data_IF_258163114890
#
_entry.id   IF_258163114890
#
_cell.length_a   1.000
_cell.length_b   1.000
_cell.length_c   1.000
_cell.angle_alpha   90.00
_cell.angle_beta   90.00
_cell.angle_gamma   90.00
#
_symmetry.space_group_name_H-M   'P 1'
#
loop_
_entity.id
_entity.type
_entity.pdbx_description
1 polymer ?
2 non-polymer ?
3 non-polymer ?
4 non-polymer ?
5 non-polymer ?
6 water ?
#
# COMPACT_ATOMS: atom_id res chain seq x y z
N UNK A 18 2.18 17.08 25.22
CA UNK A 18 2.71 16.30 24.06
C UNK A 18 1.82 15.11 23.78
N UNK A 19 0.58 15.36 23.34
CA UNK A 19 -0.23 14.23 22.87
C UNK A 19 0.43 13.51 21.69
N UNK A 20 0.14 12.23 21.64
CA UNK A 20 0.57 11.33 20.61
C UNK A 20 -0.65 10.61 19.99
N UNK A 21 -0.41 10.03 18.79
CA UNK A 21 -1.32 9.13 18.13
C UNK A 21 -0.60 7.82 18.15
N UNK A 22 -1.36 6.78 18.44
CA UNK A 22 -0.89 5.43 18.29
C UNK A 22 -1.54 4.94 17.03
N UNK A 23 -0.71 4.42 16.12
CA UNK A 23 -1.14 3.86 14.83
C UNK A 23 -0.86 2.38 14.79
N UNK A 24 -1.88 1.61 14.44
CA UNK A 24 -1.86 0.19 14.50
C UNK A 24 -2.21 -0.38 13.12
N UNK A 25 -1.49 -1.40 12.72
CA UNK A 25 -1.71 -2.16 11.51
C UNK A 25 -1.60 -3.61 11.90
N UNK A 26 -2.74 -4.22 12.02
CA UNK A 26 -2.85 -5.43 12.73
C UNK A 26 -3.26 -6.44 11.69
N UNK A 27 -2.27 -7.10 11.09
CA UNK A 27 -2.43 -8.05 9.99
C UNK A 27 -2.56 -9.52 10.42
N UNK A 28 -2.41 -10.44 9.46
CA UNK A 28 -2.65 -11.85 9.77
C UNK A 28 -1.54 -12.50 10.63
N UNK A 29 -0.30 -12.02 10.50
CA UNK A 29 0.83 -12.55 11.28
C UNK A 29 1.43 -11.55 12.27
N UNK A 30 1.13 -10.26 12.09
CA UNK A 30 1.80 -9.18 12.83
C UNK A 30 0.88 -8.09 13.30
N UNK A 31 1.39 -7.31 14.23
CA UNK A 31 0.86 -6.03 14.57
C UNK A 31 2.03 -5.07 14.50
N UNK A 32 2.03 -4.22 13.49
CA UNK A 32 2.96 -3.11 13.41
C UNK A 32 2.35 -1.91 14.05
N UNK A 33 3.17 -1.11 14.71
CA UNK A 33 2.67 0.08 15.33
C UNK A 33 3.74 1.11 15.32
N UNK A 34 3.29 2.36 15.34
CA UNK A 34 4.10 3.49 15.56
C UNK A 34 3.37 4.41 16.51
N UNK A 35 4.14 5.16 17.24
CA UNK A 35 3.60 6.21 18.06
C UNK A 35 4.16 7.49 17.47
N UNK A 36 3.25 8.38 17.06
CA UNK A 36 3.62 9.65 16.43
C UNK A 36 3.21 10.82 17.29
N UNK A 37 4.12 11.78 17.40
CA UNK A 37 3.86 13.01 18.13
C UNK A 37 2.88 13.80 17.34
N UNK A 38 1.91 14.44 17.99
CA UNK A 38 0.83 15.09 17.30
C UNK A 38 1.30 16.40 16.71
N UNK A 39 2.34 16.97 17.29
CA UNK A 39 2.80 18.31 16.94
C UNK A 39 3.51 18.25 15.61
N UNK A 40 4.50 17.39 15.51
CA UNK A 40 5.32 17.24 14.33
C UNK A 40 4.99 16.03 13.42
N UNK A 41 4.06 15.18 13.81
CA UNK A 41 3.96 13.81 13.22
C UNK A 41 5.23 13.01 13.08
N UNK A 42 6.23 13.27 13.92
CA UNK A 42 7.47 12.43 13.96
C UNK A 42 7.23 11.14 14.71
N UNK A 43 7.89 10.06 14.30
CA UNK A 43 7.82 8.80 15.02
C UNK A 43 8.64 8.86 16.34
N UNK A 44 7.98 8.55 17.44
CA UNK A 44 8.62 8.51 18.76
C UNK A 44 8.98 7.12 19.15
N UNK A 45 8.28 6.14 18.63
CA UNK A 45 8.50 4.77 18.97
C UNK A 45 7.84 3.98 17.88
N UNK A 46 8.43 2.86 17.50
CA UNK A 46 7.82 1.92 16.58
C UNK A 46 8.17 0.53 16.99
N UNK A 47 7.57 -0.43 16.32
CA UNK A 47 7.69 -1.82 16.73
C UNK A 47 6.76 -2.77 16.01
N UNK A 48 6.80 -4.01 16.47
CA UNK A 48 6.09 -5.09 15.81
C UNK A 48 6.06 -6.30 16.73
N UNK A 49 4.83 -6.68 17.10
CA UNK A 49 4.52 -7.99 17.62
C UNK A 49 4.38 -8.92 16.43
N UNK A 50 5.13 -10.01 16.42
CA UNK A 50 5.25 -10.85 15.24
C UNK A 50 5.06 -12.34 15.55
N UNK A 51 4.88 -13.17 14.51
CA UNK A 51 4.64 -14.63 14.69
C UNK A 51 3.35 -14.94 15.40
N UNK A 52 2.32 -14.14 15.11
CA UNK A 52 1.13 -14.03 15.97
C UNK A 52 0.27 -15.29 16.04
C UNK A 54 2.66 -18.56 16.86
N UNK A 55 3.34 -19.70 16.92
CA UNK A 55 3.43 -20.48 18.16
C UNK A 55 4.37 -19.78 19.13
N UNK A 56 5.50 -19.30 18.60
CA UNK A 56 6.42 -18.45 19.36
C UNK A 56 6.30 -16.96 18.95
N UNK A 57 5.23 -16.29 19.40
CA UNK A 57 5.07 -14.86 19.13
C UNK A 57 6.07 -14.01 19.95
N UNK A 58 6.40 -12.83 19.45
CA UNK A 58 7.34 -11.92 20.14
C UNK A 58 7.17 -10.42 19.79
N UNK A 59 7.53 -9.56 20.75
CA UNK A 59 7.46 -8.10 20.62
C UNK A 59 8.84 -7.43 20.42
N UNK A 60 8.94 -6.59 19.39
CA UNK A 60 10.21 -6.08 18.91
C UNK A 60 10.17 -4.59 18.58
N UNK A 61 10.31 -3.79 19.63
CA UNK A 61 10.42 -2.33 19.58
C UNK A 61 11.76 -1.84 19.01
N UNK A 62 11.79 -1.63 17.68
CA UNK A 62 12.93 -1.04 16.94
C UNK A 62 14.31 -1.45 17.45
N UNK A 64 15.45 -3.16 19.67
CA UNK A 64 15.88 -2.90 21.05
C UNK A 64 15.74 -4.14 21.93
N UNK A 65 14.51 -4.47 22.34
CA UNK A 65 14.29 -5.51 23.35
C UNK A 65 13.83 -6.93 22.88
N UNK A 66 14.12 -7.34 21.60
CA UNK A 66 13.37 -8.42 20.92
C UNK A 66 12.58 -9.48 21.74
N UNK A 67 11.70 -9.01 22.65
CA UNK A 67 11.06 -9.79 23.74
C UNK A 67 9.95 -10.77 23.32
N UNK A 68 9.76 -11.86 24.07
CA UNK A 68 8.93 -13.02 23.62
C UNK A 68 7.55 -13.06 24.24
N UNK A 69 6.58 -13.46 23.42
CA UNK A 69 5.14 -13.48 23.76
C UNK A 69 4.56 -14.90 23.81
N UNK A 70 4.85 -15.71 22.79
CA UNK A 70 4.47 -17.13 22.71
C UNK A 70 2.96 -17.43 22.94
N UNK A 71 2.31 -18.01 21.93
CA UNK A 71 0.89 -18.37 22.04
C UNK A 71 -0.02 -17.15 22.26
N UNK A 72 0.42 -15.97 21.84
CA UNK A 72 -0.29 -14.72 22.11
C UNK A 72 -1.33 -14.43 21.01
N UNK A 73 -2.57 -14.19 21.45
CA UNK A 73 -3.61 -13.66 20.58
C UNK A 73 -3.43 -12.11 20.41
N UNK A 74 -4.30 -11.52 19.60
CA UNK A 74 -4.17 -10.13 19.20
C UNK A 74 -4.32 -9.21 20.42
N UNK A 75 -5.28 -9.51 21.28
CA UNK A 75 -5.44 -8.71 22.47
C UNK A 75 -4.21 -8.76 23.39
N UNK A 76 -3.44 -9.86 23.33
CA UNK A 76 -2.28 -10.10 24.22
C UNK A 76 -1.12 -9.25 23.76
N UNK A 77 -0.79 -9.40 22.48
CA UNK A 77 0.24 -8.61 21.84
C UNK A 77 0.00 -7.09 22.07
N UNK A 78 -1.23 -6.63 21.91
CA UNK A 78 -1.54 -5.23 22.11
C UNK A 78 -1.48 -4.80 23.60
N UNK A 79 -1.90 -5.68 24.52
CA UNK A 79 -1.76 -5.42 25.98
C UNK A 79 -0.28 -5.31 26.32
N UNK A 80 0.56 -6.06 25.59
CA UNK A 80 1.98 -6.02 25.77
C UNK A 80 2.48 -4.66 25.31
N UNK A 81 2.07 -4.29 24.09
CA UNK A 81 2.39 -2.98 23.53
C UNK A 81 1.89 -1.89 24.49
N UNK A 82 0.65 -2.00 24.98
CA UNK A 82 0.16 -0.97 25.91
C UNK A 82 1.09 -0.88 27.15
N UNK A 83 1.61 -2.01 27.64
CA UNK A 83 2.40 -1.94 28.87
C UNK A 83 3.73 -1.27 28.57
N UNK A 84 4.31 -1.51 27.38
CA UNK A 84 5.53 -0.79 26.95
C UNK A 84 5.34 0.75 26.87
N UNK A 85 4.16 1.21 26.54
CA UNK A 85 3.93 2.63 26.55
C UNK A 85 3.67 3.14 27.97
N UNK A 86 2.97 2.35 28.79
CA UNK A 86 2.80 2.61 30.23
C UNK A 86 4.18 2.76 30.86
N UNK A 87 5.06 1.81 30.52
CA UNK A 87 6.50 1.85 30.83
C UNK A 87 7.11 3.19 30.65
N UNK A 88 6.84 3.81 29.49
CA UNK A 88 7.56 5.01 29.07
C UNK A 88 6.69 6.20 29.33
N UNK A 89 5.73 6.05 30.24
CA UNK A 89 4.90 7.15 30.63
C UNK A 89 4.25 7.81 29.37
N UNK A 90 3.85 6.99 28.40
CA UNK A 90 3.14 7.51 27.20
C UNK A 90 1.62 7.39 27.29
N UNK A 91 1.16 6.43 28.08
CA UNK A 91 -0.21 6.06 28.12
C UNK A 91 -1.13 7.26 28.19
N UNK A 92 -0.81 8.22 29.04
CA UNK A 92 -1.70 9.37 29.22
C UNK A 92 -1.59 10.43 28.15
N UNK A 93 -0.53 10.37 27.36
CA UNK A 93 -0.39 11.24 26.21
C UNK A 93 -1.13 10.69 24.91
N UNK A 94 -1.62 9.46 24.96
CA UNK A 94 -2.29 8.87 23.80
C UNK A 94 -3.66 9.49 23.62
N UNK A 95 -3.75 10.46 22.72
CA UNK A 95 -4.99 11.21 22.49
C UNK A 95 -5.84 10.58 21.38
N UNK A 96 -5.23 9.73 20.54
CA UNK A 96 -5.90 9.17 19.35
C UNK A 96 -5.27 7.84 18.98
N UNK A 97 -6.06 6.93 18.44
CA UNK A 97 -5.54 5.68 17.89
C UNK A 97 -6.08 5.55 16.43
N UNK A 98 -5.18 5.26 15.49
CA UNK A 98 -5.50 5.12 14.09
C UNK A 98 -5.27 3.71 13.69
N UNK A 99 -6.28 3.07 13.09
CA UNK A 99 -6.21 1.70 12.65
C UNK A 99 -6.18 1.68 11.13
N UNK A 100 -5.20 0.97 10.59
CA UNK A 100 -5.17 0.67 9.18
C UNK A 100 -6.11 -0.43 8.89
N UNK A 101 -7.08 -0.18 7.99
CA UNK A 101 -7.98 -1.21 7.57
C UNK A 101 -7.72 -1.56 6.15
N UNK A 102 -7.55 -2.86 5.88
CA UNK A 102 -7.24 -3.36 4.55
C UNK A 102 -8.28 -3.10 3.49
N UNK A 103 -9.54 -3.33 3.84
CA UNK A 103 -10.62 -3.34 2.92
C UNK A 103 -11.90 -2.68 3.47
N UNK A 104 -12.41 -1.64 2.80
CA UNK A 104 -13.65 -1.01 3.20
C UNK A 104 -14.81 -1.15 2.22
N UNK A 105 -14.70 -2.07 1.26
CA UNK A 105 -15.64 -2.22 0.14
C UNK A 105 -16.10 -0.92 -0.46
N UNK A 106 -17.39 -0.86 -0.77
CA UNK A 106 -18.05 0.36 -1.20
C UNK A 106 -18.57 1.15 -0.02
N UNK A 107 -18.42 0.61 1.18
CA UNK A 107 -18.95 1.33 2.37
C UNK A 107 -18.14 2.50 2.86
N UNK A 108 -16.84 2.57 2.57
CA UNK A 108 -16.03 3.67 3.12
C UNK A 108 -15.33 4.44 2.05
N UNK A 109 -15.58 5.74 2.04
CA UNK A 109 -15.02 6.64 1.05
C UNK A 109 -14.06 7.61 1.68
N UNK A 110 -13.97 7.58 3.01
CA UNK A 110 -13.02 8.41 3.75
C UNK A 110 -12.79 7.77 5.15
N UNK A 111 -11.82 8.26 5.84
CA UNK A 111 -11.45 7.77 7.15
C UNK A 111 -12.55 8.19 8.13
N UNK A 112 -12.80 7.37 9.13
CA UNK A 112 -13.91 7.60 10.04
C UNK A 112 -13.54 7.44 11.52
N UNK A 113 -14.33 8.08 12.38
CA UNK A 113 -14.29 7.85 13.83
C UNK A 113 -14.97 6.55 14.03
N UNK A 114 -14.31 5.64 14.71
CA UNK A 114 -14.85 4.32 14.96
C UNK A 114 -15.97 4.36 16.08
N UNK A 115 -17.10 3.71 15.81
CA UNK A 115 -18.29 3.62 16.65
C UNK A 115 -18.77 2.21 16.37
N UNK A 116 -19.81 1.76 17.08
CA UNK A 116 -20.40 0.44 16.82
C UNK A 116 -20.84 0.23 15.38
N UNK A 117 -21.44 1.26 14.80
CA UNK A 117 -21.86 1.27 13.41
C UNK A 117 -20.70 0.96 12.46
N UNK A 118 -19.58 1.67 12.65
CA UNK A 118 -18.40 1.48 11.80
C UNK A 118 -17.93 0.06 11.95
N UNK A 119 -17.88 -0.43 13.17
CA UNK A 119 -17.53 -1.87 13.40
C UNK A 119 -18.45 -2.81 12.65
N UNK A 120 -19.76 -2.61 12.78
CA UNK A 120 -20.74 -3.43 12.01
C UNK A 120 -20.47 -3.36 10.52
N UNK A 121 -20.18 -2.16 10.03
CA UNK A 121 -19.93 -2.00 8.57
C UNK A 121 -18.63 -2.65 8.12
N UNK A 122 -17.57 -2.53 8.92
CA UNK A 122 -16.32 -3.31 8.63
C UNK A 122 -16.56 -4.82 8.59
N UNK A 123 -17.32 -5.32 9.56
CA UNK A 123 -17.71 -6.74 9.56
C UNK A 123 -18.46 -7.17 8.24
N UNK A 124 -19.33 -6.32 7.72
CA UNK A 124 -20.04 -6.67 6.49
C UNK A 124 -19.10 -6.86 5.28
N UNK A 125 -17.90 -6.24 5.33
CA UNK A 125 -16.85 -6.41 4.32
C UNK A 125 -16.11 -7.72 4.42
N UNK A 126 -16.13 -8.34 5.59
CA UNK A 126 -15.43 -9.59 5.86
C UNK A 126 -15.32 -10.52 4.67
N UNK A 127 -16.45 -10.84 4.04
CA UNK A 127 -16.30 -11.85 2.97
C UNK A 127 -15.26 -11.44 1.89
N UNK A 128 -15.10 -10.14 1.63
CA UNK A 128 -14.14 -9.65 0.61
C UNK A 128 -12.68 -9.90 0.93
N UNK A 129 -12.30 -10.07 2.19
CA UNK A 129 -10.91 -10.35 2.55
C UNK A 129 -10.91 -10.89 3.97
N UNK A 130 -11.34 -12.14 4.15
CA UNK A 130 -11.80 -12.71 5.43
C UNK A 130 -10.80 -12.77 6.57
N UNK A 131 -9.54 -13.12 6.27
CA UNK A 131 -8.54 -13.27 7.33
C UNK A 131 -8.02 -11.89 7.67
N UNK A 132 -7.75 -11.06 6.66
CA UNK A 132 -7.24 -9.71 6.90
C UNK A 132 -8.22 -8.78 7.61
N UNK A 133 -9.51 -8.83 7.25
CA UNK A 133 -10.66 -8.18 7.97
C UNK A 133 -10.72 -8.59 9.43
N UNK A 134 -10.68 -9.91 9.62
CA UNK A 134 -10.66 -10.49 10.94
C UNK A 134 -9.49 -9.94 11.77
N UNK A 135 -8.29 -9.95 11.22
CA UNK A 135 -7.20 -9.36 11.96
C UNK A 135 -7.41 -7.85 12.28
N UNK A 136 -7.86 -7.05 11.31
CA UNK A 136 -8.02 -5.59 11.53
C UNK A 136 -9.09 -5.38 12.63
N UNK A 137 -10.14 -6.18 12.58
CA UNK A 137 -11.23 -6.10 13.57
C UNK A 137 -10.75 -6.61 14.92
N UNK A 138 -9.86 -7.62 14.95
CA UNK A 138 -9.22 -8.04 16.20
C UNK A 138 -8.40 -6.93 16.81
N UNK A 139 -7.63 -6.21 15.98
CA UNK A 139 -6.91 -5.06 16.51
C UNK A 139 -7.82 -3.95 17.04
N UNK A 140 -8.97 -3.71 16.37
CA UNK A 140 -9.91 -2.71 16.87
C UNK A 140 -10.46 -3.12 18.26
N UNK A 141 -10.93 -4.35 18.36
CA UNK A 141 -11.44 -4.91 19.63
C UNK A 141 -10.43 -4.82 20.77
N UNK A 142 -9.21 -5.26 20.51
CA UNK A 142 -8.09 -5.05 21.46
C UNK A 142 -7.87 -3.58 21.89
N UNK A 143 -7.78 -2.68 20.91
CA UNK A 143 -7.47 -1.30 21.26
C UNK A 143 -8.64 -0.71 22.00
N UNK A 144 -9.85 -1.15 21.69
CA UNK A 144 -11.02 -0.52 22.33
C UNK A 144 -11.05 -0.96 23.78
N UNK A 145 -10.59 -2.16 24.05
CA UNK A 145 -10.38 -2.60 25.39
C UNK A 145 -9.30 -1.82 26.14
N UNK A 146 -8.16 -1.64 25.48
CA UNK A 146 -7.01 -1.06 26.15
C UNK A 146 -7.10 0.46 26.30
N UNK A 147 -7.93 1.16 25.51
CA UNK A 147 -8.00 2.62 25.55
C UNK A 147 -9.40 3.18 25.37
N UNK A 148 -10.31 2.90 26.34
CA UNK A 148 -11.76 3.19 26.19
C UNK A 148 -12.10 4.67 26.13
N UNK A 149 -11.36 5.52 26.82
CA UNK A 149 -11.64 6.96 26.70
C UNK A 149 -10.80 7.65 25.65
N UNK A 150 -10.31 6.88 24.66
CA UNK A 150 -9.52 7.47 23.56
C UNK A 150 -10.25 7.35 22.22
N UNK A 151 -10.41 8.45 21.52
CA UNK A 151 -10.99 8.40 20.20
C UNK A 151 -10.13 7.54 19.25
N UNK A 152 -10.78 6.67 18.51
CA UNK A 152 -10.13 5.79 17.56
C UNK A 152 -10.71 6.03 16.18
N UNK A 153 -9.80 5.95 15.20
CA UNK A 153 -10.07 6.24 13.80
C UNK A 153 -9.71 4.99 12.92
N UNK A 154 -10.52 4.77 11.90
CA UNK A 154 -10.29 3.74 10.93
C UNK A 154 -9.91 4.39 9.59
N UNK A 155 -8.78 3.96 9.04
CA UNK A 155 -8.31 4.48 7.72
C UNK A 155 -8.14 3.30 6.76
N UNK A 156 -8.76 3.38 5.60
CA UNK A 156 -8.95 2.19 4.73
C UNK A 156 -8.09 2.29 3.50
N UNK A 157 -7.39 1.20 3.20
CA UNK A 157 -6.56 1.11 2.01
C UNK A 157 -7.35 1.26 0.73
N UNK A 158 -8.68 1.11 0.76
CA UNK A 158 -9.51 1.12 -0.48
C UNK A 158 -10.17 2.45 -0.70
N UNK A 159 -10.21 3.31 0.29
CA UNK A 159 -11.20 4.35 0.23
C UNK A 159 -10.89 5.49 -0.74
N UNK A 160 -9.63 5.77 -0.96
CA UNK A 160 -9.23 6.78 -1.92
C UNK A 160 -9.73 6.44 -3.35
N UNK A 161 -9.82 5.15 -3.67
CA UNK A 161 -10.17 4.67 -4.99
C UNK A 161 -11.69 4.68 -5.23
N UNK A 162 -12.49 5.08 -4.22
CA UNK A 162 -13.95 5.05 -4.36
C UNK A 162 -14.46 6.13 -5.27
N UNK A 163 -13.60 7.02 -5.72
CA UNK A 163 -14.02 7.93 -6.73
C UNK A 163 -13.93 7.33 -8.14
N UNK A 164 -13.45 6.07 -8.32
CA UNK A 164 -13.42 5.50 -9.69
C UNK A 164 -14.83 5.42 -10.30
N UNK A 165 -14.93 5.76 -11.59
CA UNK A 165 -16.19 5.62 -12.27
C UNK A 165 -16.40 4.14 -12.58
N UNK A 166 -17.66 3.76 -12.81
CA UNK A 166 -18.03 2.39 -13.16
C UNK A 166 -17.26 1.76 -14.35
N UNK A 167 -17.02 2.54 -15.41
CA UNK A 167 -16.24 2.09 -16.57
C UNK A 167 -14.82 1.69 -16.14
N UNK A 168 -14.31 2.28 -15.05
CA UNK A 168 -12.99 1.95 -14.55
C UNK A 168 -12.99 0.87 -13.50
N UNK A 169 -14.11 0.66 -12.81
CA UNK A 169 -14.19 -0.38 -11.78
C UNK A 169 -14.86 -1.64 -12.13
N UNK A 170 -15.64 -1.66 -13.20
CA UNK A 170 -16.27 -2.90 -13.52
C UNK A 170 -15.36 -3.86 -14.23
N UNK A 171 -15.52 -5.15 -13.92
CA UNK A 171 -15.03 -6.24 -14.72
C UNK A 171 -16.02 -6.58 -15.83
N UNK A 172 -15.53 -7.27 -16.85
CA UNK A 172 -16.41 -7.69 -17.94
C UNK A 172 -17.17 -8.98 -17.64
N UNK A 173 -17.46 -9.24 -16.38
CA UNK A 173 -18.24 -10.39 -15.97
C UNK A 173 -19.71 -10.10 -16.07
N UNK A 174 -20.53 -11.18 -16.01
CA UNK A 174 -21.99 -10.91 -15.95
C UNK A 174 -22.35 -9.94 -14.85
N UNK A 175 -23.19 -8.98 -15.18
CA UNK A 175 -23.65 -7.95 -14.25
C UNK A 175 -24.01 -8.44 -12.87
N UNK A 176 -24.58 -9.65 -12.81
CA UNK A 176 -24.94 -10.28 -11.53
C UNK A 176 -23.77 -10.39 -10.57
N UNK A 177 -22.58 -10.70 -11.08
CA UNK A 177 -21.42 -10.79 -10.18
C UNK A 177 -21.16 -9.47 -9.50
N UNK A 178 -21.36 -8.37 -10.19
CA UNK A 178 -21.21 -7.06 -9.57
C UNK A 178 -22.39 -6.69 -8.63
N UNK A 179 -23.61 -6.76 -9.16
CA UNK A 179 -24.75 -6.28 -8.38
C UNK A 179 -25.04 -7.20 -7.19
N UNK A 180 -24.94 -8.52 -7.33
CA UNK A 180 -25.18 -9.44 -6.17
C UNK A 180 -23.97 -9.71 -5.28
N UNK A 181 -22.78 -9.93 -5.86
CA UNK A 181 -21.59 -10.31 -5.06
C UNK A 181 -20.59 -9.20 -4.78
N UNK A 182 -20.82 -8.02 -5.33
CA UNK A 182 -19.91 -6.91 -5.17
C UNK A 182 -18.53 -7.15 -5.83
N UNK A 183 -18.48 -7.92 -6.93
CA UNK A 183 -17.25 -8.10 -7.72
C UNK A 183 -17.03 -6.84 -8.54
N UNK A 184 -15.91 -6.20 -8.26
CA UNK A 184 -15.55 -4.98 -8.91
C UNK A 184 -14.12 -4.63 -8.44
N UNK A 185 -13.47 -3.72 -9.14
CA UNK A 185 -12.15 -3.28 -8.76
C UNK A 185 -12.32 -2.39 -7.48
N UNK A 186 -11.51 -2.67 -6.48
CA UNK A 186 -11.38 -1.81 -5.32
C UNK A 186 -10.11 -1.02 -5.34
N UNK A 187 -8.99 -1.71 -5.48
CA UNK A 187 -7.71 -1.04 -5.44
C UNK A 187 -7.25 -0.95 -4.02
N UNK A 188 -5.93 -0.83 -3.86
CA UNK A 188 -5.27 -0.79 -2.57
C UNK A 188 -4.12 0.24 -2.57
N UNK A 189 -3.33 0.30 -1.50
CA UNK A 189 -2.35 1.35 -1.29
C UNK A 189 -3.02 2.72 -1.29
N UNK A 190 -4.35 2.79 -1.06
CA UNK A 190 -5.00 4.07 -1.23
C UNK A 190 -4.42 5.16 -0.35
N UNK A 191 -3.99 4.74 0.83
CA UNK A 191 -3.54 5.70 1.81
C UNK A 191 -2.16 6.26 1.40
N UNK A 192 -1.32 5.41 0.82
CA UNK A 192 -0.06 5.86 0.20
C UNK A 192 -0.32 6.73 -1.03
N UNK A 193 -1.15 6.26 -1.94
CA UNK A 193 -1.41 7.05 -3.14
C UNK A 193 -1.93 8.45 -2.84
N UNK A 194 -2.83 8.50 -1.86
CA UNK A 194 -3.35 9.77 -1.41
C UNK A 194 -2.31 10.67 -0.77
N UNK A 195 -1.55 10.12 0.19
CA UNK A 195 -0.52 10.90 0.82
C UNK A 195 0.48 11.43 -0.22
N UNK A 196 0.92 10.53 -1.10
CA UNK A 196 1.99 10.94 -2.04
C UNK A 196 1.44 11.96 -3.00
N UNK A 197 0.21 11.76 -3.48
CA UNK A 197 -0.34 12.72 -4.41
C UNK A 197 -0.46 14.10 -3.72
N UNK A 198 -0.80 14.17 -2.43
CA UNK A 198 -0.88 15.51 -1.77
C UNK A 198 0.49 16.16 -1.72
N UNK A 199 1.51 15.38 -1.39
CA UNK A 199 2.87 15.96 -1.35
C UNK A 199 3.34 16.41 -2.73
N UNK A 200 2.88 15.71 -3.78
CA UNK A 200 3.23 16.05 -5.14
C UNK A 200 2.72 17.43 -5.55
N UNK A 201 1.53 17.82 -5.14
CA UNK A 201 1.01 19.15 -5.57
C UNK A 201 1.93 20.22 -5.04
N UNK A 202 2.48 20.02 -3.86
CA UNK A 202 3.41 21.00 -3.30
C UNK A 202 4.78 20.91 -4.00
N UNK A 203 5.36 19.72 -4.05
CA UNK A 203 6.70 19.56 -4.67
C UNK A 203 6.71 20.05 -6.11
N UNK A 204 5.67 19.72 -6.87
CA UNK A 204 5.65 20.11 -8.26
C UNK A 204 4.96 21.47 -8.46
N UNK A 205 4.49 22.11 -7.40
CA UNK A 205 3.71 23.36 -7.55
C UNK A 205 2.58 23.29 -8.57
N UNK A 206 1.71 22.33 -8.38
CA UNK A 206 0.63 22.09 -9.26
C UNK A 206 -0.61 22.55 -8.54
N UNK A 207 -1.59 23.03 -9.28
CA UNK A 207 -2.93 23.22 -8.73
C UNK A 207 -3.63 21.85 -8.61
N UNK A 208 -3.92 21.40 -7.39
CA UNK A 208 -4.66 20.16 -7.19
C UNK A 208 -5.92 19.96 -8.06
N UNK A 209 -6.74 21.00 -8.18
CA UNK A 209 -8.01 20.96 -8.94
C UNK A 209 -7.76 20.96 -10.41
N UNK A 210 -6.55 21.25 -10.86
CA UNK A 210 -6.30 21.15 -12.30
C UNK A 210 -4.98 20.38 -12.58
N UNK A 211 -5.06 19.05 -12.51
CA UNK A 211 -3.82 18.32 -12.44
C UNK A 211 -3.99 16.89 -12.83
N UNK A 212 -2.89 16.29 -13.28
CA UNK A 212 -2.82 14.84 -13.61
C UNK A 212 -1.51 14.20 -13.17
N UNK A 213 -1.62 13.21 -12.31
CA UNK A 213 -0.48 12.54 -11.75
C UNK A 213 -0.66 11.06 -11.95
N UNK A 214 0.46 10.36 -12.14
CA UNK A 214 0.47 8.92 -11.95
C UNK A 214 1.40 8.65 -10.80
N UNK A 215 0.92 7.90 -9.83
CA UNK A 215 1.73 7.49 -8.73
C UNK A 215 2.04 6.02 -8.86
N UNK A 216 3.33 5.68 -8.75
CA UNK A 216 3.73 4.24 -8.76
C UNK A 216 4.25 3.91 -7.43
N UNK A 217 3.44 3.16 -6.72
CA UNK A 217 3.80 2.69 -5.44
C UNK A 217 4.41 1.32 -5.64
N UNK A 218 5.74 1.27 -5.59
CA UNK A 218 6.47 0.06 -5.87
C UNK A 218 7.15 -0.44 -4.55
N UNK A 219 6.57 -1.49 -4.03
CA UNK A 219 7.08 -2.18 -2.84
C UNK A 219 7.00 -3.68 -3.11
N UNK A 220 6.84 -4.46 -2.07
CA UNK A 220 6.68 -5.87 -2.28
C UNK A 220 5.32 -6.14 -2.85
N UNK A 221 4.38 -5.26 -2.50
CA UNK A 221 3.12 -5.10 -3.15
C UNK A 221 3.35 -3.88 -3.99
N UNK A 222 2.78 -3.90 -5.20
CA UNK A 222 2.96 -2.78 -6.08
C UNK A 222 1.66 -2.42 -6.85
N UNK A 223 1.39 -1.11 -6.99
CA UNK A 223 0.28 -0.61 -7.77
C UNK A 223 0.47 0.78 -8.28
N UNK A 224 -0.21 1.08 -9.38
CA UNK A 224 -0.27 2.36 -10.00
C UNK A 224 -1.59 3.02 -9.70
N UNK A 225 -1.61 4.36 -9.73
CA UNK A 225 -2.87 5.05 -9.53
C UNK A 225 -2.80 6.32 -10.30
N UNK A 226 -3.87 6.60 -11.01
CA UNK A 226 -4.01 7.85 -11.72
C UNK A 226 -4.85 8.81 -10.85
N UNK A 227 -4.32 10.00 -10.57
CA UNK A 227 -5.01 11.00 -9.79
C UNK A 227 -5.26 12.19 -10.68
N UNK A 228 -6.53 12.44 -10.95
CA UNK A 228 -6.94 13.51 -11.80
C UNK A 228 -7.63 14.56 -10.91
N UNK A 229 -7.17 15.79 -10.96
CA UNK A 229 -7.74 16.85 -10.08
C UNK A 229 -7.94 16.42 -8.60
N UNK A 230 -6.94 15.73 -8.04
CA UNK A 230 -6.98 15.27 -6.64
C UNK A 230 -7.76 13.99 -6.38
N UNK A 231 -8.45 13.41 -7.35
CA UNK A 231 -9.12 12.16 -7.14
C UNK A 231 -8.56 11.01 -7.93
N UNK A 232 -8.55 9.84 -7.30
CA UNK A 232 -8.23 8.59 -7.98
C UNK A 232 -9.26 8.24 -9.03
N UNK A 233 -8.78 8.05 -10.26
CA UNK A 233 -9.66 7.72 -11.40
C UNK A 233 -9.30 6.37 -12.06
N UNK A 234 -8.17 5.78 -11.71
CA UNK A 234 -7.86 4.42 -12.11
C UNK A 234 -6.76 3.92 -11.17
N UNK A 235 -6.73 2.62 -10.97
CA UNK A 235 -5.72 2.04 -10.15
C UNK A 235 -5.55 0.58 -10.61
N UNK A 236 -4.40 -0.02 -10.32
CA UNK A 236 -4.00 -1.26 -11.03
C UNK A 236 -4.39 -2.51 -10.31
N UNK A 237 -4.50 -2.46 -8.98
CA UNK A 237 -4.93 -3.67 -8.29
C UNK A 237 -6.44 -3.79 -8.45
N UNK A 238 -7.02 -4.92 -8.11
CA UNK A 238 -8.38 -5.15 -8.50
C UNK A 238 -9.32 -5.34 -7.34
N UNK A 239 -10.17 -6.34 -7.46
CA UNK A 239 -10.98 -6.70 -6.32
C UNK A 239 -10.05 -7.13 -5.21
N UNK A 240 -8.94 -7.76 -5.57
CA UNK A 240 -7.94 -8.16 -4.59
C UNK A 240 -6.57 -7.55 -4.94
N UNK A 241 -5.58 -7.75 -4.07
CA UNK A 241 -4.25 -7.26 -4.38
C UNK A 241 -3.46 -8.04 -5.46
N UNK A 242 -4.07 -9.02 -6.08
CA UNK A 242 -3.36 -9.81 -7.03
C UNK A 242 -3.33 -9.22 -8.45
N UNK A 243 -4.22 -8.26 -8.75
CA UNK A 243 -4.30 -7.78 -10.09
C UNK A 243 -3.27 -6.67 -10.32
N UNK A 244 -2.89 -6.57 -11.57
CA UNK A 244 -2.12 -5.46 -12.06
C UNK A 244 -0.66 -5.78 -12.27
N UNK A 245 0.18 -4.99 -11.59
CA UNK A 245 1.62 -5.11 -11.72
C UNK A 245 2.05 -6.46 -11.27
N UNK A 246 3.10 -6.97 -11.94
CA UNK A 246 3.89 -8.05 -11.34
C UNK A 246 4.62 -7.53 -10.10
N UNK A 247 4.66 -8.35 -9.05
CA UNK A 247 5.24 -7.91 -7.75
C UNK A 247 6.30 -8.91 -7.20
N UNK A 248 6.62 -8.81 -5.93
CA UNK A 248 7.70 -9.63 -5.32
C UNK A 248 7.46 -11.11 -5.49
N UNK A 249 6.28 -11.52 -5.02
CA UNK A 249 5.80 -12.87 -5.13
C UNK A 249 4.45 -13.03 -5.81
N UNK A 250 3.84 -11.94 -6.24
CA UNK A 250 2.56 -12.02 -6.91
C UNK A 250 2.69 -11.88 -8.39
N UNK A 251 1.89 -12.64 -9.13
CA UNK A 251 1.99 -12.70 -10.59
C UNK A 251 1.62 -11.41 -11.29
N UNK A 252 0.69 -10.64 -10.72
CA UNK A 252 0.05 -9.58 -11.42
C UNK A 252 -0.86 -10.15 -12.51
N UNK A 253 -1.26 -9.30 -13.46
CA UNK A 253 -2.21 -9.67 -14.53
C UNK A 253 -1.76 -11.00 -15.13
N UNK A 254 -2.70 -11.92 -15.23
CA UNK A 254 -2.47 -13.25 -15.80
C UNK A 254 -3.78 -13.70 -16.52
N UNK A 255 -3.62 -14.12 -17.77
CA UNK A 255 -4.70 -14.65 -18.65
C UNK A 255 -5.46 -15.73 -17.86
N UNK A 256 -6.76 -15.54 -17.61
CA UNK A 256 -7.56 -16.60 -16.95
C UNK A 256 -7.60 -17.89 -17.79
N UNK A 257 -7.57 -17.76 -19.11
CA UNK A 257 -7.45 -18.90 -20.01
C UNK A 257 -6.23 -19.71 -19.72
N UNK A 258 -5.10 -19.04 -19.48
CA UNK A 258 -3.86 -19.68 -19.20
C UNK A 258 -3.97 -20.38 -17.84
N UNK A 259 -4.61 -19.74 -16.88
CA UNK A 259 -4.79 -20.31 -15.54
C UNK A 259 -5.68 -21.58 -15.57
N UNK A 260 -6.76 -21.51 -16.33
CA UNK A 260 -7.64 -22.67 -16.56
C UNK A 260 -6.94 -23.76 -17.39
N UNK A 261 -6.04 -23.39 -18.29
CA UNK A 261 -5.29 -24.38 -19.03
C UNK A 261 -4.32 -25.10 -18.10
N UNK A 262 -3.64 -24.32 -17.26
CA UNK A 262 -2.70 -24.88 -16.29
C UNK A 262 -3.41 -25.88 -15.35
N UNK A 263 -4.56 -25.49 -14.82
CA UNK A 263 -5.36 -26.38 -13.98
C UNK A 263 -5.59 -27.74 -14.64
N UNK A 264 -6.14 -27.75 -15.86
CA UNK A 264 -6.42 -28.97 -16.62
C UNK A 264 -5.18 -29.79 -16.86
N UNK A 265 -4.08 -29.12 -17.16
CA UNK A 265 -2.82 -29.80 -17.43
C UNK A 265 -2.10 -30.41 -16.19
N UNK A 266 -2.12 -29.72 -15.04
CA UNK A 266 -1.39 -30.18 -13.84
C UNK A 266 -2.30 -30.82 -12.80
N UNK A 267 -3.59 -30.81 -13.07
CA UNK A 267 -4.56 -31.19 -12.06
C UNK A 267 -4.63 -30.35 -10.80
N UNK A 268 -4.10 -29.14 -10.79
CA UNK A 268 -4.20 -28.27 -9.61
C UNK A 268 -5.58 -27.63 -9.56
N UNK A 269 -6.05 -27.30 -8.39
CA UNK A 269 -7.32 -26.57 -8.23
C UNK A 269 -7.13 -25.06 -8.10
N UNK A 270 -8.22 -24.30 -8.21
CA UNK A 270 -8.18 -22.83 -8.12
C UNK A 270 -7.41 -22.42 -6.88
N UNK A 271 -7.70 -23.11 -5.79
CA UNK A 271 -7.01 -22.92 -4.52
C UNK A 271 -5.55 -23.22 -4.57
N UNK A 272 -5.17 -24.26 -5.27
CA UNK A 272 -3.74 -24.47 -5.50
C UNK A 272 -3.16 -23.23 -6.24
N UNK A 273 -3.77 -22.93 -7.38
CA UNK A 273 -3.25 -21.90 -8.26
C UNK A 273 -3.22 -20.53 -7.56
N UNK A 274 -4.15 -20.28 -6.64
CA UNK A 274 -4.26 -19.00 -5.96
C UNK A 274 -3.06 -18.78 -5.07
N UNK A 275 -2.63 -19.86 -4.42
CA UNK A 275 -1.44 -19.82 -3.60
C UNK A 275 -0.21 -19.57 -4.49
N UNK A 276 -0.15 -20.27 -5.63
CA UNK A 276 0.96 -20.10 -6.55
C UNK A 276 1.08 -18.62 -6.96
N UNK A 277 -0.06 -18.04 -7.34
CA UNK A 277 -0.12 -16.71 -7.92
C UNK A 277 0.19 -15.59 -6.87
N UNK A 278 -0.05 -15.91 -5.60
CA UNK A 278 0.11 -14.96 -4.45
C UNK A 278 1.48 -15.12 -3.75
N UNK A 279 2.03 -16.32 -3.75
CA UNK A 279 3.15 -16.66 -2.91
C UNK A 279 4.39 -17.19 -3.64
N UNK A 280 4.27 -17.73 -4.85
CA UNK A 280 5.42 -18.27 -5.55
C UNK A 280 5.71 -17.60 -6.88
N UNK A 281 5.03 -16.49 -7.17
CA UNK A 281 5.16 -15.95 -8.50
C UNK A 281 6.02 -14.70 -8.50
N UNK A 282 5.83 -13.86 -9.51
CA UNK A 282 6.44 -12.58 -9.51
C UNK A 282 7.94 -12.65 -9.66
N UNK A 283 8.61 -11.72 -8.96
CA UNK A 283 10.04 -11.64 -9.03
C UNK A 283 10.66 -12.99 -8.60
N UNK A 284 10.11 -13.55 -7.53
CA UNK A 284 10.51 -14.85 -6.98
C UNK A 284 10.36 -15.92 -8.03
N UNK A 285 9.15 -16.01 -8.60
CA UNK A 285 8.76 -17.04 -9.57
C UNK A 285 9.55 -17.03 -10.86
N UNK A 286 9.75 -15.87 -11.47
CA UNK A 286 10.64 -15.78 -12.64
C UNK A 286 12.13 -16.02 -12.25
N UNK A 287 12.62 -15.34 -11.21
CA UNK A 287 14.03 -15.40 -10.91
C UNK A 287 14.47 -16.78 -10.48
N UNK A 288 13.58 -17.50 -9.84
CA UNK A 288 13.94 -18.69 -9.11
C UNK A 288 14.83 -18.37 -7.92
N UNK A 289 14.95 -17.13 -7.50
CA UNK A 289 16.01 -16.76 -6.56
C UNK A 289 15.47 -16.05 -5.35
N UNK A 290 14.76 -14.93 -5.56
CA UNK A 290 14.29 -14.09 -4.48
C UNK A 290 13.18 -13.11 -4.99
N UNK A 291 12.36 -12.63 -4.06
CA UNK A 291 11.42 -11.51 -4.27
C UNK A 291 12.12 -10.20 -4.06
N UNK A 292 13.33 -10.26 -3.54
CA UNK A 292 13.97 -9.04 -3.07
C UNK A 292 14.70 -8.44 -4.24
N UNK A 293 14.33 -7.22 -4.57
CA UNK A 293 14.93 -6.57 -5.72
C UNK A 293 16.45 -6.36 -5.55
N UNK A 294 16.92 -6.11 -4.33
CA UNK A 294 18.37 -5.89 -4.16
C UNK A 294 19.13 -7.15 -4.46
N UNK A 295 18.60 -8.30 -4.06
CA UNK A 295 19.28 -9.55 -4.37
C UNK A 295 19.31 -9.74 -5.89
N UNK A 296 18.22 -9.36 -6.56
CA UNK A 296 18.12 -9.62 -7.99
C UNK A 296 19.00 -8.70 -8.80
N UNK A 297 19.09 -7.45 -8.37
CA UNK A 297 19.95 -6.46 -9.02
C UNK A 297 21.39 -6.95 -8.94
N UNK A 298 21.78 -7.48 -7.78
CA UNK A 298 23.13 -8.01 -7.61
C UNK A 298 23.28 -9.29 -8.45
N UNK A 299 22.28 -10.19 -8.43
CA UNK A 299 22.38 -11.39 -9.31
C UNK A 299 22.60 -11.03 -10.81
N UNK A 300 21.90 -10.02 -11.28
CA UNK A 300 21.99 -9.65 -12.69
C UNK A 300 23.37 -9.15 -12.95
N UNK A 301 23.83 -8.26 -12.06
CA UNK A 301 25.18 -7.74 -12.14
C UNK A 301 26.18 -8.89 -12.25
N UNK A 302 25.86 -10.08 -11.72
CA UNK A 302 26.75 -11.24 -11.84
C UNK A 302 26.49 -12.21 -12.96
N UNK A 303 25.65 -11.83 -13.92
CA UNK A 303 25.35 -12.65 -15.09
C UNK A 303 24.15 -13.55 -14.97
N UNK A 304 23.34 -13.41 -13.92
CA UNK A 304 22.20 -14.28 -13.76
C UNK A 304 21.09 -13.81 -14.74
N UNK A 305 20.75 -14.68 -15.72
CA UNK A 305 19.87 -14.28 -16.81
C UNK A 305 18.43 -14.17 -16.39
N UNK A 306 17.98 -15.10 -15.52
CA UNK A 306 16.64 -15.13 -15.03
C UNK A 306 16.31 -13.98 -14.08
N UNK A 307 17.32 -13.44 -13.42
CA UNK A 307 17.11 -12.34 -12.54
C UNK A 307 16.92 -11.14 -13.42
N UNK A 308 17.72 -11.04 -14.48
CA UNK A 308 17.59 -9.94 -15.39
C UNK A 308 16.20 -9.94 -16.05
N UNK A 309 15.71 -11.13 -16.40
CA UNK A 309 14.43 -11.30 -17.00
C UNK A 309 13.29 -10.90 -16.04
N UNK A 310 13.44 -11.25 -14.78
CA UNK A 310 12.47 -10.99 -13.75
C UNK A 310 12.34 -9.45 -13.66
N UNK A 311 13.48 -8.78 -13.64
CA UNK A 311 13.52 -7.34 -13.57
C UNK A 311 12.97 -6.66 -14.82
N UNK A 312 13.40 -7.10 -16.00
CA UNK A 312 12.95 -6.49 -17.26
C UNK A 312 11.43 -6.64 -17.40
N UNK A 313 10.94 -7.80 -17.03
CA UNK A 313 9.52 -8.09 -17.02
C UNK A 313 8.76 -7.19 -16.04
N UNK A 314 9.36 -7.02 -14.87
CA UNK A 314 8.81 -6.18 -13.81
C UNK A 314 8.68 -4.77 -14.33
N UNK A 315 9.77 -4.29 -14.93
CA UNK A 315 9.84 -2.99 -15.51
C UNK A 315 8.87 -2.79 -16.66
N UNK A 316 8.83 -3.78 -17.57
CA UNK A 316 7.92 -3.66 -18.69
C UNK A 316 6.44 -3.52 -18.23
N UNK A 317 6.03 -4.30 -17.23
CA UNK A 317 4.65 -4.26 -16.78
C UNK A 317 4.34 -2.93 -16.02
N UNK A 318 5.34 -2.36 -15.34
CA UNK A 318 5.22 -1.03 -14.76
C UNK A 318 5.01 0.02 -15.81
N UNK A 319 5.84 0.02 -16.85
CA UNK A 319 5.70 1.03 -17.91
C UNK A 319 4.34 0.93 -18.60
N UNK A 320 3.92 -0.30 -18.81
CA UNK A 320 2.69 -0.57 -19.50
C UNK A 320 1.49 0.02 -18.72
N UNK A 321 1.48 -0.25 -17.42
CA UNK A 321 0.39 0.23 -16.53
C UNK A 321 0.44 1.72 -16.30
N UNK A 322 1.63 2.27 -16.23
CA UNK A 322 1.77 3.71 -16.09
C UNK A 322 1.13 4.38 -17.28
N UNK A 323 1.52 3.97 -18.50
CA UNK A 323 1.00 4.67 -19.69
C UNK A 323 -0.51 4.47 -19.80
N UNK A 324 -0.95 3.28 -19.51
CA UNK A 324 -2.35 2.94 -19.52
C UNK A 324 -3.22 3.73 -18.53
N UNK A 325 -2.68 3.98 -17.33
CA UNK A 325 -3.36 4.78 -16.35
C UNK A 325 -3.36 6.20 -16.78
N UNK A 326 -2.38 6.63 -17.56
CA UNK A 326 -2.39 7.98 -18.05
C UNK A 326 -3.62 8.33 -18.92
N UNK A 327 -4.19 7.32 -19.54
CA UNK A 327 -5.32 7.49 -20.42
C UNK A 327 -6.55 8.05 -19.64
N UNK A 328 -6.53 7.96 -18.32
CA UNK A 328 -7.62 8.47 -17.50
C UNK A 328 -7.40 9.90 -17.10
N UNK A 329 -6.33 10.52 -17.58
CA UNK A 329 -6.00 11.88 -17.28
C UNK A 329 -6.26 12.74 -18.53
N UNK A 330 -6.59 14.01 -18.31
CA UNK A 330 -6.76 14.98 -19.37
C UNK A 330 -5.41 15.57 -19.70
N UNK A 331 -4.51 15.58 -18.72
CA UNK A 331 -3.15 16.09 -18.95
C UNK A 331 -2.25 15.35 -17.95
N UNK A 332 -1.08 14.90 -18.41
CA UNK A 332 -0.09 14.28 -17.54
C UNK A 332 0.94 15.31 -17.09
N UNK A 333 0.88 15.73 -15.83
CA UNK A 333 1.85 16.66 -15.30
C UNK A 333 3.03 15.98 -14.62
N UNK A 334 2.77 14.86 -13.98
CA UNK A 334 3.79 14.17 -13.17
C UNK A 334 3.66 12.69 -13.03
N UNK A 335 4.81 12.05 -12.92
CA UNK A 335 4.91 10.67 -12.52
C UNK A 335 5.75 10.61 -11.25
N UNK A 336 5.22 9.98 -10.22
CA UNK A 336 5.82 10.01 -8.92
C UNK A 336 6.06 8.61 -8.45
N UNK A 337 7.31 8.33 -8.09
CA UNK A 337 7.67 7.01 -7.56
C UNK A 337 7.69 7.00 -6.03
N UNK A 338 7.24 5.89 -5.46
CA UNK A 338 7.24 5.73 -4.04
C UNK A 338 7.25 4.26 -3.64
N UNK A 339 7.36 3.99 -2.33
CA UNK A 339 7.48 2.62 -1.86
C UNK A 339 8.94 2.27 -1.76
N UNK A 340 9.21 1.17 -1.09
CA UNK A 340 10.55 0.60 -0.93
C UNK A 340 11.37 0.56 -2.20
N UNK A 341 10.74 0.13 -3.29
CA UNK A 341 11.42 0.01 -4.53
C UNK A 341 11.43 1.36 -5.23
N UNK A 342 10.32 2.07 -5.19
CA UNK A 342 10.27 3.36 -5.95
C UNK A 342 11.15 4.40 -5.35
N UNK A 343 11.36 4.26 -4.06
CA UNK A 343 12.15 5.23 -3.33
C UNK A 343 13.66 4.95 -3.40
N UNK A 344 14.01 3.65 -3.40
CA UNK A 344 15.40 3.24 -3.34
C UNK A 344 16.02 2.67 -4.64
N UNK A 345 15.25 2.25 -5.63
CA UNK A 345 15.89 1.58 -6.80
C UNK A 345 16.18 2.55 -7.89
N UNK A 346 17.42 2.99 -7.89
CA UNK A 346 17.91 3.84 -8.98
C UNK A 346 17.69 3.21 -10.37
N UNK A 347 18.02 1.94 -10.47
CA UNK A 347 17.99 1.22 -11.74
C UNK A 347 16.54 1.01 -12.20
N UNK A 348 15.67 0.57 -11.30
CA UNK A 348 14.28 0.40 -11.68
C UNK A 348 13.68 1.71 -12.15
N UNK A 349 13.85 2.81 -11.42
CA UNK A 349 13.26 4.03 -11.88
C UNK A 349 13.78 4.42 -13.29
N UNK A 350 15.07 4.26 -13.56
CA UNK A 350 15.61 4.72 -14.85
C UNK A 350 15.11 3.83 -15.99
N UNK A 351 15.13 2.53 -15.78
CA UNK A 351 14.60 1.60 -16.77
C UNK A 351 13.12 1.90 -17.07
N UNK A 352 12.32 2.15 -16.02
CA UNK A 352 10.89 2.53 -16.25
C UNK A 352 10.79 3.76 -17.08
N UNK A 353 11.53 4.78 -16.67
CA UNK A 353 11.46 6.05 -17.36
C UNK A 353 11.96 5.98 -18.83
N UNK A 354 12.96 5.15 -19.06
CA UNK A 354 13.46 4.97 -20.44
C UNK A 354 12.48 4.15 -21.27
N UNK A 355 11.70 3.29 -20.60
CA UNK A 355 10.59 2.65 -21.25
C UNK A 355 9.35 3.56 -21.59
N UNK A 356 9.40 4.83 -21.20
CA UNK A 356 8.28 5.76 -21.44
C UNK A 356 8.74 6.98 -22.24
N UNK A 357 9.77 6.79 -23.06
CA UNK A 357 10.21 7.81 -24.01
C UNK A 357 9.07 8.30 -24.89
N UNK A 358 8.13 7.43 -25.16
CA UNK A 358 6.93 7.79 -25.89
C UNK A 358 6.13 8.95 -25.27
N UNK A 359 6.14 9.09 -23.94
CA UNK A 359 5.47 10.20 -23.29
C UNK A 359 6.36 11.45 -23.13
N UNK A 360 7.57 11.42 -23.67
CA UNK A 360 8.40 12.61 -23.64
C UNK A 360 9.23 12.83 -22.38
N UNK A 361 9.39 11.79 -21.58
CA UNK A 361 10.16 11.82 -20.33
C UNK A 361 11.65 11.98 -20.62
N UNK A 362 12.34 12.76 -19.80
CA UNK A 362 13.78 12.92 -19.85
C UNK A 362 14.25 12.89 -18.39
N UNK A 363 15.10 11.92 -18.11
CA UNK A 363 15.70 11.70 -16.82
C UNK A 363 16.97 12.51 -16.64
N UNK A 364 17.09 13.14 -15.49
CA UNK A 364 18.34 13.64 -15.04
C UNK A 364 18.98 12.55 -14.20
N UNK A 365 19.94 11.83 -14.78
CA UNK A 365 20.53 10.67 -14.10
C UNK A 365 21.26 11.07 -12.80
N UNK A 366 21.90 12.24 -12.74
CA UNK A 366 22.58 12.62 -11.51
C UNK A 366 21.53 12.78 -10.40
N UNK A 367 20.41 13.44 -10.71
CA UNK A 367 19.31 13.50 -9.74
C UNK A 367 18.76 12.11 -9.46
N UNK A 368 18.70 11.23 -10.45
CA UNK A 368 18.14 9.88 -10.20
C UNK A 368 19.03 9.04 -9.35
N UNK A 369 20.32 9.36 -9.35
CA UNK A 369 21.33 8.62 -8.53
C UNK A 369 21.24 8.91 -7.02
N UNK A 370 20.72 10.07 -6.68
CA UNK A 370 20.69 10.45 -5.25
C UNK A 370 19.95 9.42 -4.42
N UNK A 371 20.51 9.01 -3.26
CA UNK A 371 19.81 8.10 -2.39
C UNK A 371 18.57 8.71 -1.69
N UNK A 372 17.80 7.86 -1.02
CA UNK A 372 16.50 8.25 -0.53
C UNK A 372 16.60 9.25 0.66
N UNK A 373 17.78 9.34 1.26
CA UNK A 373 18.10 10.40 2.24
C UNK A 373 17.75 11.77 1.67
N UNK A 374 17.73 11.91 0.34
CA UNK A 374 17.41 13.21 -0.20
C UNK A 374 15.90 13.53 -0.21
N UNK A 375 15.06 12.62 0.24
CA UNK A 375 13.62 12.88 0.34
C UNK A 375 12.90 13.25 -0.93
N UNK A 376 12.00 14.21 -0.80
CA UNK A 376 11.09 14.50 -1.88
C UNK A 376 11.95 15.21 -2.91
N UNK A 377 12.02 14.69 -4.14
CA UNK A 377 13.06 15.14 -5.09
C UNK A 377 12.64 14.92 -6.54
N UNK A 378 12.92 15.91 -7.36
CA UNK A 378 12.66 15.82 -8.79
C UNK A 378 13.84 15.12 -9.48
N UNK A 379 13.52 14.18 -10.38
CA UNK A 379 14.52 13.37 -11.05
C UNK A 379 14.51 13.46 -12.58
N UNK A 380 13.56 14.23 -13.16
CA UNK A 380 13.51 14.47 -14.58
C UNK A 380 14.35 15.72 -14.89
N UNK A 381 14.91 15.81 -16.10
CA UNK A 381 15.73 16.97 -16.53
C UNK A 381 14.77 17.98 -17.05
N UNK A 382 15.21 19.22 -17.23
CA UNK A 382 14.30 20.31 -17.65
C UNK A 382 13.50 20.10 -18.91
N UNK A 383 14.15 19.68 -20.01
CA UNK A 383 13.38 19.37 -21.26
C UNK A 383 12.25 18.29 -21.16
N UNK A 384 12.16 17.55 -20.05
CA UNK A 384 11.11 16.51 -19.90
C UNK A 384 9.70 17.05 -20.07
N UNK A 385 8.88 16.34 -20.81
CA UNK A 385 7.49 16.75 -20.99
C UNK A 385 6.65 16.55 -19.70
N UNK A 386 7.04 15.57 -18.90
CA UNK A 386 6.37 15.25 -17.67
C UNK A 386 7.38 15.29 -16.55
N UNK A 387 7.00 15.88 -15.43
CA UNK A 387 7.92 15.90 -14.29
C UNK A 387 7.92 14.53 -13.67
N UNK A 388 9.10 14.01 -13.38
CA UNK A 388 9.20 12.78 -12.64
C UNK A 388 9.85 13.06 -11.29
N UNK A 389 9.34 12.39 -10.29
CA UNK A 389 9.76 12.67 -8.91
C UNK A 389 9.77 11.42 -8.05
N UNK A 390 10.51 11.50 -6.95
CA UNK A 390 10.46 10.48 -5.97
C UNK A 390 9.92 11.18 -4.69
N UNK A 391 8.92 10.58 -4.08
CA UNK A 391 8.27 11.08 -2.86
C UNK A 391 8.15 9.94 -1.91
N UNK A 392 8.95 9.94 -0.82
CA UNK A 392 8.80 8.90 0.16
C UNK A 392 7.38 8.84 0.73
N UNK A 393 6.82 7.64 0.77
CA UNK A 393 5.49 7.46 1.30
C UNK A 393 5.52 7.34 2.84
N UNK A 394 4.38 7.62 3.47
CA UNK A 394 4.35 7.65 4.96
C UNK A 394 2.89 7.43 5.39
N UNK A 395 2.49 6.17 5.38
CA UNK A 395 1.12 5.80 5.62
C UNK A 395 0.74 6.12 7.08
N UNK A 396 1.65 5.87 8.00
CA UNK A 396 1.44 6.18 9.44
C UNK A 396 1.16 7.66 9.64
N UNK A 397 1.92 8.50 8.95
CA UNK A 397 1.69 9.93 9.07
C UNK A 397 0.39 10.33 8.49
N UNK A 398 -0.01 9.70 7.37
CA UNK A 398 -1.29 10.02 6.74
C UNK A 398 -2.45 9.67 7.68
N UNK A 399 -2.35 8.51 8.29
CA UNK A 399 -3.35 8.00 9.24
C UNK A 399 -3.46 8.93 10.45
N UNK A 400 -2.31 9.32 10.99
CA UNK A 400 -2.27 10.28 12.07
C UNK A 400 -2.86 11.61 11.71
N UNK A 401 -2.60 12.10 10.49
CA UNK A 401 -3.22 13.36 10.07
C UNK A 401 -4.74 13.23 10.02
N UNK A 402 -5.20 12.10 9.54
CA UNK A 402 -6.62 11.91 9.44
C UNK A 402 -7.15 11.93 10.86
N UNK A 403 -6.45 11.23 11.76
CA UNK A 403 -6.89 11.07 13.17
C UNK A 403 -6.98 12.42 13.85
N UNK A 404 -5.95 13.24 13.67
CA UNK A 404 -5.88 14.59 14.20
C UNK A 404 -6.96 15.50 13.68
N UNK A 405 -7.24 15.43 12.38
CA UNK A 405 -8.36 16.19 11.85
C UNK A 405 -9.65 15.69 12.49
N UNK A 406 -9.77 14.37 12.63
CA UNK A 406 -10.99 13.82 13.20
C UNK A 406 -11.09 14.08 14.70
N UNK A 407 -9.97 14.48 15.32
CA UNK A 407 -9.93 14.75 16.73
C UNK A 407 -10.65 16.04 17.06
N UNK A 408 -10.85 16.90 16.07
CA UNK A 408 -11.62 18.14 16.27
C UNK A 408 -13.13 18.05 16.19
N UNK A 409 -13.67 16.86 15.98
CA UNK A 409 -15.07 16.65 15.69
C UNK A 409 -15.83 16.30 16.95
N UNK A 410 -17.12 16.69 17.01
CA UNK A 410 -18.04 16.25 18.07
C UNK A 410 -18.79 15.02 17.63
N UNK A 411 -18.44 13.86 18.18
CA UNK A 411 -19.19 12.60 17.96
C UNK A 411 -20.18 12.35 19.10
X LIG B 1 -7.21 14.73 1.35
X LIG B 1 -6.69 13.78 0.35
X LIG B 1 -8.67 14.85 1.16
X LIG B 1 -6.96 14.20 2.71
X LIG B 1 -6.59 16.08 1.20
X LIG C 1 -1.44 -2.93 -19.44
X LIG C 1 -1.42 -4.17 -18.73
X LIG C 1 -2.67 -2.06 -19.26
X LIG C 1 -2.32 -0.81 -19.82
X LIG C 1 -3.97 -2.55 -19.89
X LIG C 1 -5.04 -2.17 -19.02
X LIG D 1 3.99 -2.76 0.53
X LIG D 1 3.44 -2.27 1.84
X LIG D 1 2.83 -3.38 -0.22
X LIG D 1 5.13 -3.75 0.53
X LIG D 1 6.18 -0.60 0.92
X LIG D 1 6.16 -1.44 2.20
X LIG D 1 6.15 0.92 1.12
X LIG D 1 4.88 -1.35 -0.06
X LIG D 1 8.39 -2.21 0.93
X LIG D 1 7.37 -3.31 0.86
X LIG D 1 9.07 -1.88 2.25
X LIG D 1 7.68 -0.87 0.37
X LIG D 1 9.46 -2.61 -0.22
X LIG D 1 10.21 -3.77 -0.12
X LIG D 1 10.89 -3.92 -1.46
X LIG D 1 11.63 -2.71 -1.52
X LIG D 1 11.91 -5.09 -1.63
X LIG D 1 12.17 -5.51 -2.98
X LIG D 1 13.20 -4.41 -1.30
X LIG D 1 14.33 -5.06 -1.92
X LIG D 1 12.94 -3.08 -1.96
X LIG D 1 14.06 -2.24 -1.59
X LIG D 1 14.36 -1.83 -0.34
X LIG D 1 15.51 -1.14 -0.41
X LIG D 1 15.95 -1.19 -1.69
X LIG D 1 17.15 -0.71 -2.42
X LIG D 1 18.06 0.00 -1.72
X LIG D 1 17.26 -0.96 -3.77
X LIG D 1 16.32 -1.66 -4.42
X LIG D 1 15.21 -2.14 -3.79
X LIG D 1 15.01 -1.94 -2.46
X LIG E 1 -0.38 -4.77 -0.70
X LIG E 1 -1.58 -4.05 -0.08
X LIG E 1 -2.53 -5.05 0.54
X LIG E 1 -0.60 -5.63 -1.52
X LIG E 1 0.80 -4.48 -0.35
#
# INVERSE_FOLDING_TARGET
MRGSHHHHHHGMASNEFFPVVLVINCGSSSIKFSVLDVATCDVLMAGIADGMNTENAFLSINGDKPINLAHSNYEDALKAIAFELEKRDLTDSVALIGHRIGHGGELFTQSVIITDEIIDNIRRVSPLAPLHNYANLSGIDAARHLFPAVRQVAVFDTSFHQTLAPEAYLYGLPWEYFSSLGVRRYGFHGTSHRYVSRRAYELLDLDEKDSGLIVAHLGNGASICAVRNGQSVDTSMGMTPLEGLMMGTRSGDVDFGAMAWIAKETGQTLSDLERVVNKESGLLGISGLSSDLRVLEKAWHEGHERARLAIKTFVHRIARHIAGHAASLHRLDGIIFTGGIGENSVLIRQLVIEHLGVLGLTLDVEMNKQPNSHGERIISANPSQVICAVIPTNEEKMIALDAIHLGNVKA
SO4 S O1 O2 O3 O4
GOL C1 O1 C2 O2 C3 O3
ANP PG O1G O2G O3G PB O1B O2B N3B PA O1A O2A O3A O5' C5' C4' O4' C3' O3' C2' O2' C1' N9 C8 N7 C5 C6 N6 N1 C2 N3 C4
PPI C1 C2 C3 O1 O2
#
